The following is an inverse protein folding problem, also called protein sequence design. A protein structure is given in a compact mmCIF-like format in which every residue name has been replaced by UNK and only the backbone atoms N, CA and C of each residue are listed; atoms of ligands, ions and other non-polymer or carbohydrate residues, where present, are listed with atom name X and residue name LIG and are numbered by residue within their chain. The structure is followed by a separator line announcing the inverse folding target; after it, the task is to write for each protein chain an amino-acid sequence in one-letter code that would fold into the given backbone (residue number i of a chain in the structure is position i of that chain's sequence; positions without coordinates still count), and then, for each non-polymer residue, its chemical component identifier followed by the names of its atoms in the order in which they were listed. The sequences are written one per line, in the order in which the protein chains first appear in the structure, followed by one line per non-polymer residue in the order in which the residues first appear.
data_IF_914090904919
#
_entry.id   IF_914090904919
#
_cell.length_a   1.000
_cell.length_b   1.000
_cell.length_c   1.000
_cell.angle_alpha   90.00
_cell.angle_beta   90.00
_cell.angle_gamma   90.00
#
_symmetry.space_group_name_H-M   'P 1'
#
loop_
_entity.id
_entity.type
_entity.pdbx_description
1 polymer ?
#
# COMPACT_ATOMS: atom_id res chain seq x y z
N UNK A 1 -0.46 0.71 7.21
CA UNK A 1 0.28 0.92 7.84
C UNK A 1 -0.48 0.48 9.30
N UNK A 2 -1.80 1.45 9.54
CA UNK A 2 -2.19 1.04 10.44
C UNK A 2 -2.90 -0.27 10.41
N UNK A 3 -3.35 -1.25 9.73
CA UNK A 3 -3.57 -2.59 9.50
C UNK A 3 -2.31 -3.16 10.76
N UNK A 4 -1.14 -3.27 10.62
CA UNK A 4 0.29 -4.20 11.39
C UNK A 4 -0.51 -3.59 12.67
N UNK A 5 -1.27 -2.29 13.25
CA UNK A 5 -1.04 -2.02 14.30
C UNK A 5 -2.91 -2.77 15.09
N UNK A 6 -3.49 -2.84 14.72
CA UNK A 6 -4.85 -3.95 14.52
C UNK A 6 -4.25 -5.02 15.53
N UNK A 7 -3.51 -5.72 14.58
CA UNK A 7 -2.43 -6.70 15.29
C UNK A 7 -1.48 -6.82 16.12
N UNK A 8 -1.37 -5.30 16.88
CA UNK A 8 -0.73 -5.24 17.89
C UNK A 8 -1.22 -5.34 19.09
N UNK A 9 -2.15 -4.80 19.18
CA UNK A 9 -3.51 -4.85 20.55
C UNK A 9 -3.69 -6.47 21.14
N UNK A 10 -3.62 -6.99 20.04
CA UNK A 10 -3.39 -8.91 20.30
C UNK A 10 -2.55 -9.79 21.04
N UNK A 11 -1.66 -9.07 21.97
CA UNK A 11 -0.93 -9.48 22.93
C UNK A 11 -1.36 -9.66 24.09
N UNK A 12 -2.58 -9.19 24.34
CA UNK A 12 -2.76 -9.53 25.53
C UNK A 12 -4.73 -10.87 24.86
N UNK A 13 -4.81 -10.63 23.78
CA UNK A 13 -5.43 -12.19 23.20
C UNK A 13 -5.23 -13.18 22.79
N UNK A 14 -3.73 -13.02 22.61
CA UNK A 14 -2.88 -14.31 21.69
C UNK A 14 -2.79 -15.35 23.49
N UNK A 15 -2.02 -14.02 24.69
CA UNK A 15 -1.66 -14.80 25.45
C UNK A 15 -2.92 -15.66 26.46
N UNK A 16 -4.41 -15.59 26.01
CA UNK A 16 -5.31 -15.77 26.81
C UNK A 16 -5.54 -17.10 25.58
N UNK A 17 -5.05 -17.26 24.25
CA UNK A 17 -5.63 -18.18 23.25
C UNK A 17 -4.70 -19.24 23.32
N UNK A 18 -3.31 -19.00 23.71
CA UNK A 18 -2.06 -20.28 24.38
C UNK A 18 -2.38 -20.90 25.01
N UNK A 19 -3.50 -21.35 26.59
CA UNK A 19 -4.03 -21.77 26.85
C UNK A 19 -4.45 -23.01 26.94
N UNK A 20 -5.09 -23.25 25.48
CA UNK A 20 -5.66 -24.39 25.21
C UNK A 20 -5.11 -25.35 23.91
N UNK A 21 -3.86 -24.89 23.33
CA UNK A 21 -3.53 -24.72 22.26
C UNK A 21 -2.69 -26.14 21.72
N UNK A 22 -2.38 -27.51 21.31
CA UNK A 22 -1.41 -28.35 21.21
C UNK A 22 -0.26 -28.18 21.03
N UNK A 23 1.22 -28.80 21.18
CA UNK A 23 2.24 -28.46 21.05
C UNK A 23 2.82 -28.18 19.47
N UNK A 24 2.46 -29.10 18.72
CA UNK A 24 2.43 -28.56 17.13
C UNK A 24 1.95 -27.77 16.83
N UNK A 25 1.04 -27.30 17.03
CA UNK A 25 0.18 -25.95 16.74
C UNK A 25 0.88 -24.53 17.14
N UNK A 26 1.33 -24.83 17.95
CA UNK A 26 2.43 -23.81 18.89
C UNK A 26 3.74 -23.61 18.28
N UNK A 27 4.20 -24.79 17.27
CA UNK A 27 5.26 -24.30 16.67
C UNK A 27 4.89 -23.57 15.26
N UNK A 28 4.05 -24.13 14.91
CA UNK A 28 3.20 -23.01 13.57
C UNK A 28 2.93 -21.70 13.69
N UNK A 29 2.41 -21.55 14.62
CA UNK A 29 1.61 -19.99 15.10
C UNK A 29 3.33 -19.25 15.46
N UNK A 30 4.17 -19.83 16.22
CA UNK A 30 5.49 -19.14 16.33
C UNK A 30 6.17 -18.90 14.95
N UNK A 31 6.41 -20.01 14.00
CA UNK A 31 7.14 -20.05 12.74
C UNK A 31 6.34 -18.81 11.64
N UNK A 32 5.05 -18.73 11.90
CA UNK A 32 4.79 -17.69 11.32
C UNK A 32 4.91 -15.89 11.28
N UNK A 33 5.02 -15.85 13.26
CA UNK A 33 5.28 -14.79 13.72
C UNK A 33 6.63 -14.21 13.28
N UNK A 34 7.25 -15.07 13.38
CA UNK A 34 9.17 -14.98 12.96
C UNK A 34 9.07 -14.70 11.46
N UNK A 35 8.51 -15.22 10.51
CA UNK A 35 8.36 -15.21 9.03
C UNK A 35 7.63 -12.89 8.81
N UNK A 36 6.63 -13.04 9.36
CA UNK A 36 5.82 -11.82 9.51
C UNK A 36 6.90 -10.83 10.09
N UNK A 37 7.76 -10.80 11.16
CA UNK A 37 8.73 -10.22 11.89
C UNK A 37 9.90 -10.21 10.71
N UNK A 38 10.17 -10.86 10.34
CA UNK A 38 11.47 -11.11 8.72
C UNK A 38 10.83 -10.33 7.62
N UNK A 39 9.92 -10.49 7.10
CA UNK A 39 9.01 -9.76 5.93
C UNK A 39 8.60 -7.81 6.28
N UNK A 40 8.35 -8.05 8.00
CA UNK A 40 8.01 -6.25 7.96
C UNK A 40 9.84 -5.72 7.89
N UNK A 41 10.95 -6.56 8.42
CA UNK A 41 12.30 -5.90 8.47
C UNK A 41 12.55 -5.64 6.72
N UNK A 42 12.67 -6.66 5.70
CA UNK A 42 13.04 -6.67 4.42
C UNK A 42 11.69 -5.62 3.55
N UNK A 43 10.15 -5.14 4.40
CA UNK A 43 9.43 -4.03 3.80
C UNK A 43 10.28 -2.74 4.31
N UNK A 44 10.97 -2.67 5.24
CA UNK A 44 11.60 -1.30 5.55
C UNK A 44 12.54 -1.32 5.05
N UNK A 45 13.83 -2.17 4.38
CA UNK A 45 14.70 -2.32 3.80
C UNK A 45 14.30 -1.75 2.14
N UNK A 46 12.93 -2.20 1.02
CA UNK A 46 12.61 -2.60 0.27
C UNK A 46 12.20 -0.63 0.02
N UNK A 47 11.70 -0.20 1.31
CA UNK A 47 10.91 0.85 1.46
C UNK A 47 12.54 2.29 1.16
N UNK A 48 13.28 1.60 1.89
CA UNK A 48 14.33 3.17 1.50
C UNK A 48 15.64 3.13 0.80
N UNK A 49 15.23 1.06 0.14
CA UNK A 49 15.70 1.45 -1.23
C UNK A 49 15.46 2.27 -1.96
N UNK A 50 13.95 1.92 -2.58
CA UNK A 50 12.80 2.67 -3.32
C UNK A 50 12.90 4.16 -2.70
N UNK A 51 13.00 4.65 -1.86
CA UNK A 51 13.21 6.22 -1.33
C UNK A 51 14.53 7.44 -2.20
N UNK A 52 15.48 5.82 -1.90
CA UNK A 52 17.17 6.85 -2.43
C UNK A 52 17.40 6.57 -4.08
N UNK A 53 16.24 5.92 -4.66
CA UNK A 53 16.03 5.64 -6.46
C UNK A 53 15.48 6.32 -6.71
N UNK A 54 14.50 6.86 -6.11
CA UNK A 54 13.56 8.16 -6.21
C UNK A 54 14.31 9.29 -6.11
N UNK A 55 15.02 9.89 -5.11
CA UNK A 55 15.91 10.94 -5.02
C UNK A 55 16.69 10.98 -6.35
N UNK A 56 17.52 10.21 -6.31
CA UNK A 56 18.04 10.16 -7.42
C UNK A 56 17.42 10.66 -8.94
N UNK A 57 15.81 9.93 -9.52
CA UNK A 57 15.70 10.91 -10.26
C UNK A 57 14.63 12.22 -10.17
N UNK A 58 14.48 12.39 -8.92
CA UNK A 58 14.17 13.83 -8.71
C UNK A 58 15.09 14.88 -8.89
N UNK A 59 16.60 14.67 -8.67
CA UNK A 59 17.56 15.49 -9.21
C UNK A 59 17.57 15.28 -10.73
N UNK A 60 16.77 14.54 -11.60
CA UNK A 60 16.88 14.59 -12.85
C UNK A 60 15.82 15.77 -14.15
N UNK A 61 16.14 17.11 -14.10
CA UNK A 61 15.64 17.55 -14.70
C UNK A 61 15.48 17.00 -16.47
N UNK A 62 15.06 16.27 -16.60
CA UNK A 62 14.16 15.55 -17.85
C UNK A 62 13.45 14.78 -17.67
N UNK A 63 12.81 14.15 -16.55
CA UNK A 63 12.16 13.28 -16.46
C UNK A 63 10.59 14.17 -16.80
N UNK A 64 9.98 13.62 -17.06
CA UNK A 64 8.37 14.01 -16.69
C UNK A 64 7.85 14.57 -15.16
N UNK A 65 7.67 15.38 -15.16
CA UNK A 65 6.93 16.40 -13.89
C UNK A 65 6.61 15.23 -12.86
N UNK A 66 4.96 14.00 -13.93
CA UNK A 66 4.88 13.34 -12.93
C UNK A 66 5.63 12.32 -11.68
N UNK A 67 6.51 12.05 -12.73
CA UNK A 67 7.57 10.87 -12.02
C UNK A 67 8.43 11.14 -11.37
N UNK A 68 8.96 12.67 -11.14
CA UNK A 68 9.86 13.56 -10.07
C UNK A 68 8.90 13.95 -9.20
N UNK A 69 7.35 14.16 -8.99
CA UNK A 69 6.61 14.43 -7.99
C UNK A 69 6.44 12.89 -7.47
N UNK A 70 6.04 12.17 -7.81
CA UNK A 70 6.00 10.32 -7.40
C UNK A 70 7.48 10.39 -6.42
N UNK A 71 8.48 10.73 -6.49
CA UNK A 71 9.15 10.79 -5.35
C UNK A 71 8.51 10.95 -3.98
N UNK A 72 7.26 12.14 -3.51
CA UNK A 72 7.22 12.37 -2.21
C UNK A 72 5.93 11.67 -1.78
N UNK A 73 5.92 10.40 -2.64
CA UNK A 73 4.99 9.17 -2.01
C UNK A 73 5.75 8.41 -1.17
N UNK A 74 6.93 7.61 -1.72
CA UNK A 74 7.77 7.09 -0.60
C UNK A 74 8.68 7.87 0.69
N UNK A 75 8.66 8.89 0.18
CA UNK A 75 9.04 9.78 1.28
C UNK A 75 8.35 10.22 1.96
N UNK A 76 7.28 10.33 2.22
CA UNK A 76 5.67 11.02 3.09
C UNK A 76 5.45 8.99 3.91
N UNK A 77 5.68 8.35 2.98
CA UNK A 77 5.06 6.76 3.64
C UNK A 77 6.26 6.99 4.59
N UNK A 78 7.92 6.65 4.27
CA UNK A 78 9.04 6.58 5.52
C UNK A 78 8.03 7.25 6.55
N UNK A 79 8.16 8.51 6.16
CA UNK A 79 7.73 9.54 7.45
C UNK A 79 6.82 9.13 8.53
N UNK A 80 5.85 8.64 7.29
CA UNK A 80 4.52 7.98 8.71
C UNK A 80 4.77 6.34 9.08
N UNK A 81 5.71 5.81 8.27
CA UNK A 81 6.27 3.96 8.88
C UNK A 81 6.89 4.91 10.50
N UNK A 82 7.99 5.98 10.54
CA UNK A 82 8.64 5.93 11.37
C UNK A 82 7.87 6.85 12.36
N UNK A 83 6.76 7.53 12.55
CA UNK A 83 5.76 8.08 13.22
C UNK A 83 4.93 6.95 13.65
N UNK A 84 4.73 5.79 13.02
CA UNK A 84 3.92 4.72 13.61
C UNK A 84 4.77 3.84 14.39
N UNK A 85 6.04 4.03 13.99
CA UNK A 85 6.69 3.03 15.06
C UNK A 85 7.23 3.56 16.12
N UNK A 86 7.39 5.21 16.47
CA UNK A 86 7.67 5.66 17.56
C UNK A 86 6.06 5.46 18.46
N UNK A 87 4.89 5.66 17.80
CA UNK A 87 3.74 5.50 18.65
C UNK A 87 3.77 3.98 19.18
N UNK A 88 4.47 3.11 18.34
CA UNK A 88 4.25 1.51 18.93
C UNK A 88 5.34 1.37 20.09
N UNK A 89 6.48 2.21 20.25
CA UNK A 89 6.79 1.71 21.51
C UNK A 89 6.68 2.57 22.44
N UNK A 90 5.45 3.39 22.45
CA UNK A 90 4.97 4.63 23.13
C UNK A 90 5.77 5.84 23.63
N UNK A 91 6.53 5.94 22.51
CA UNK A 91 7.32 7.65 22.53
C UNK A 91 6.49 8.38 22.39
N UNK A 92 4.91 8.68 21.39
CA UNK A 92 4.25 9.27 21.35
C UNK A 92 2.63 8.38 21.49
N UNK A 93 1.51 9.20 21.77
CA UNK A 93 0.44 9.41 22.30
C UNK A 93 -0.47 8.24 21.16
N UNK A 94 -1.16 7.42 21.31
CA UNK A 94 -1.54 6.67 20.93
C UNK A 94 -3.26 7.42 20.09
N UNK A 95 -3.40 7.91 20.52
CA UNK A 95 -4.96 9.08 19.57
C UNK A 95 -4.02 9.91 18.67
N UNK A 96 -2.84 10.40 18.21
CA UNK A 96 -2.04 10.60 17.48
C UNK A 96 -1.80 9.70 16.51
N UNK A 97 -2.03 8.39 16.58
CA UNK A 97 -1.40 7.24 15.87
C UNK A 97 -2.66 6.99 14.99
N UNK A 98 -3.80 6.52 15.83
CA UNK A 98 -5.09 6.28 15.04
C UNK A 98 -5.77 7.70 13.84
N UNK A 99 -5.28 8.70 14.52
CA UNK A 99 -5.66 9.71 13.39
C UNK A 99 -4.85 9.97 12.10
N UNK A 100 -3.65 9.67 12.18
CA UNK A 100 -2.19 9.22 11.64
C UNK A 100 -2.56 8.50 10.51
N UNK A 101 -2.93 7.30 11.12
CA UNK A 101 -3.59 6.20 10.12
C UNK A 101 -4.48 6.40 9.41
N UNK A 102 -5.11 7.29 9.38
CA UNK A 102 -6.92 7.02 8.70
C UNK A 102 -6.17 8.44 7.74
N UNK A 103 -5.88 9.43 7.95
CA UNK A 103 -5.39 10.26 7.28
C UNK A 103 -4.40 9.89 5.92
N UNK A 104 -3.38 8.85 6.84
CA UNK A 104 -2.63 8.34 5.38
C UNK A 104 -3.03 7.85 4.82
N UNK A 105 -3.80 6.62 4.81
CA UNK A 105 -5.30 6.24 3.71
C UNK A 105 -5.70 7.05 2.91
N UNK A 106 -6.21 8.00 3.38
CA UNK A 106 -6.75 9.15 2.31
C UNK A 106 -5.47 9.89 1.57
N UNK A 107 -3.96 10.15 1.72
CA UNK A 107 -3.60 10.28 1.06
C UNK A 107 -2.88 9.22 -0.01
N UNK A 108 -2.31 8.17 0.18
CA UNK A 108 -2.45 7.03 -0.38
C UNK A 108 -3.57 7.35 -1.57
N UNK A 109 -4.51 6.94 -1.04
CA UNK A 109 -5.94 7.42 -2.05
C UNK A 109 -5.26 8.19 -3.01
N UNK A 110 -5.77 9.37 -2.79
CA UNK A 110 -5.57 10.97 -3.29
C UNK A 110 -4.76 11.17 -4.23
N UNK A 111 -2.73 10.60 -3.80
CA UNK A 111 -1.77 10.16 -4.34
C UNK A 111 -2.01 9.68 -5.21
N UNK A 112 -2.16 8.32 -5.31
CA UNK A 112 -1.99 7.19 -6.21
C UNK A 112 -3.18 7.32 -7.59
N UNK A 113 -4.30 7.62 -6.94
CA UNK A 113 -5.09 7.97 -8.18
C UNK A 113 -5.03 9.32 -8.87
N UNK A 114 -4.32 10.21 -8.11
CA UNK A 114 -3.83 11.42 -9.02
C UNK A 114 -2.91 10.85 -9.92
N UNK A 115 -1.70 10.26 -9.70
CA UNK A 115 -0.64 10.12 -10.77
C UNK A 115 -1.03 8.97 -11.64
N UNK A 116 -2.18 8.02 -11.36
CA UNK A 116 -2.56 7.33 -12.44
C UNK A 116 -3.26 7.92 -13.79
N UNK A 117 -4.16 9.01 -13.12
CA UNK A 117 -5.26 9.74 -14.00
C UNK A 117 -4.14 10.96 -14.59
N UNK A 118 -2.93 11.44 -14.26
CA UNK A 118 -2.14 12.17 -15.25
C UNK A 118 -1.25 11.29 -16.46
N UNK A 119 -1.15 9.93 -15.51
CA UNK A 119 -0.20 9.11 -16.79
C UNK A 119 -1.22 8.40 -18.19
N UNK A 120 -2.79 8.55 -17.61
CA UNK A 120 -3.54 8.40 -19.02
C UNK A 120 -3.15 9.43 -20.06
N UNK A 121 -3.36 8.63 -21.30
CA UNK A 121 -3.04 9.19 -22.48
C UNK A 121 -4.68 9.78 -23.36
N UNK A 122 -5.40 8.73 -23.31
CA UNK A 122 -7.12 8.80 -23.62
C UNK A 122 -7.34 9.82 -23.17
N UNK A 123 -7.99 10.80 -23.57
CA UNK A 123 -8.67 12.30 -23.31
C UNK A 123 -10.24 11.89 -22.69
N UNK A 124 -10.76 10.80 -23.25
CA UNK A 124 -11.96 10.34 -22.74
C UNK A 124 -11.84 9.28 -21.30
N UNK A 125 -10.64 8.44 -21.54
CA UNK A 125 -10.51 7.81 -19.99
C UNK A 125 -10.02 8.44 -18.88
N UNK A 126 -8.90 9.45 -19.10
CA UNK A 126 -8.90 10.48 -18.28
C UNK A 126 -9.83 11.22 -17.72
N UNK A 127 -11.16 11.72 -18.19
CA UNK A 127 -12.02 12.76 -18.20
C UNK A 127 -13.07 11.56 -17.32
N UNK A 128 -12.93 10.72 -17.53
CA UNK A 128 -14.06 9.47 -16.70
C UNK A 128 -13.61 9.07 -14.83
N UNK A 129 -11.73 9.50 -15.49
CA UNK A 129 -11.17 9.04 -13.90
C UNK A 129 -11.06 10.04 -13.15
N UNK A 130 -10.65 11.54 -13.72
CA UNK A 130 -11.19 12.25 -13.29
C UNK A 130 -12.36 12.32 -12.30
N UNK A 131 -13.53 12.25 -13.22
CA UNK A 131 -15.20 12.45 -12.41
C UNK A 131 -15.38 11.50 -11.37
N UNK A 132 -14.49 10.16 -11.62
CA UNK A 132 -14.60 8.99 -10.78
C UNK A 132 -13.87 9.65 -9.64
N UNK A 133 -12.48 10.37 -9.54
CA UNK A 133 -11.93 10.41 -7.76
C UNK A 133 -12.95 11.79 -7.51
N UNK A 134 -13.32 12.49 -8.03
CA UNK A 134 -14.23 13.58 -7.84
C UNK A 134 -15.65 12.94 -6.77
N UNK A 135 -15.60 12.37 -7.61
CA UNK A 135 -16.90 11.51 -6.48
C UNK A 135 -16.42 10.69 -5.76
N UNK A 136 -15.74 9.79 -5.78
CA UNK A 136 -14.92 9.12 -4.63
C UNK A 136 -14.52 9.27 -3.66
N UNK A 137 -13.71 10.76 -3.46
CA UNK A 137 -13.18 11.30 -2.89
C UNK A 137 -13.66 11.47 -1.23
N UNK A 138 -15.12 11.96 -1.84
CA UNK A 138 -15.70 12.64 -0.28
C UNK A 138 -16.41 11.17 0.03
N UNK A 139 -16.67 10.10 -0.48
CA UNK A 139 -17.22 8.81 -0.14
C UNK A 139 -16.12 8.14 0.97
N UNK A 140 -14.72 8.17 0.22
CA UNK A 140 -13.87 7.74 1.50
C UNK A 140 -13.54 8.51 2.70
N UNK A 141 -13.89 10.12 2.40
CA UNK A 141 -13.94 10.88 3.67
C UNK A 141 -15.15 10.66 4.56
N UNK A 142 -15.93 10.70 3.96
CA UNK A 142 -17.16 9.88 4.93
C UNK A 142 -16.60 8.77 5.29
N UNK A 143 -16.18 7.94 5.07
CA UNK A 143 -16.25 6.25 5.46
C UNK A 143 -15.01 6.58 6.68
N UNK A 144 -13.53 7.49 6.57
CA UNK A 144 -12.49 7.70 7.48
C UNK A 144 -13.41 8.53 8.47
N UNK A 145 -14.40 9.38 8.22
CA UNK A 145 -14.80 10.35 9.37
C UNK A 145 -16.39 9.20 10.65
N UNK A 146 -17.11 8.62 9.22
CA UNK A 146 -18.21 8.43 10.13
C UNK A 146 -18.11 6.92 10.65
N UNK A 147 -17.44 5.61 10.02
CA UNK A 147 -17.02 4.21 9.88
C UNK A 147 -16.49 4.35 11.06
N UNK A 148 -17.39 4.02 12.40
CA UNK A 148 -16.74 3.32 13.46
C UNK A 148 -17.37 1.82 13.35
N UNK A 149 -18.07 1.00 12.82
CA UNK A 149 -18.47 -0.10 13.12
C UNK A 149 -18.25 -1.41 12.31
N UNK A 150 -17.38 -0.85 10.99
CA UNK A 150 -16.93 -1.91 10.06
C UNK A 150 -15.62 -1.61 10.25
N UNK A 151 -14.62 -2.53 10.88
CA UNK A 151 -13.11 -2.46 11.57
C UNK A 151 -13.06 -2.53 9.62
N UNK A 152 -11.78 -1.88 9.01
CA UNK A 152 -10.87 -1.89 7.74
C UNK A 152 -12.25 -1.84 6.54
N UNK A 153 -13.51 -1.53 6.28
CA UNK A 153 -14.50 -1.01 5.18
C UNK A 153 -13.89 0.36 4.12
N UNK A 154 -13.16 1.34 5.09
CA UNK A 154 -12.56 2.52 4.57
C UNK A 154 -11.25 2.15 3.71
N UNK A 155 -10.46 1.39 4.38
CA UNK A 155 -9.79 0.11 3.77
C UNK A 155 -9.68 -0.56 2.60
N UNK A 156 -10.83 -1.15 2.53
CA UNK A 156 -11.19 -1.86 1.51
C UNK A 156 -11.62 -1.43 0.21
N UNK A 157 -12.91 -0.12 0.48
CA UNK A 157 -13.15 0.62 -0.38
C UNK A 157 -11.74 1.84 -0.97
N UNK A 158 -10.85 1.89 -0.81
CA UNK A 158 -10.24 2.57 -0.97
C UNK A 158 -9.07 1.73 -1.95
N UNK A 159 -8.46 0.72 -1.40
CA UNK A 159 -8.15 -0.15 -2.28
C UNK A 159 -8.49 -0.60 -3.58
N UNK A 160 -9.58 -0.41 -3.74
CA UNK A 160 -11.26 -0.88 -4.36
C UNK A 160 -10.96 0.01 -5.51
N UNK A 161 -11.10 1.05 -5.24
CA UNK A 161 -11.08 2.17 -5.94
C UNK A 161 -9.31 2.52 -6.63
N UNK A 162 -8.40 2.20 -5.99
CA UNK A 162 -7.11 1.94 -6.54
C UNK A 162 -6.59 0.92 -7.90
N UNK A 163 -7.52 -0.06 -7.02
CA UNK A 163 -7.53 -1.05 -8.17
C UNK A 163 -8.85 -0.75 -9.39
N UNK A 164 -9.57 0.31 -9.83
CA UNK A 164 -10.32 0.74 -10.74
C UNK A 164 -9.44 1.52 -11.35
N UNK A 165 -8.79 2.28 -10.52
CA UNK A 165 -8.03 3.61 -11.39
C UNK A 165 -6.54 2.79 -12.04
N UNK A 166 -6.20 1.95 -11.63
CA UNK A 166 -5.02 0.85 -12.20
C UNK A 166 -5.30 0.02 -13.34
N UNK A 167 -6.66 -0.48 -13.42
CA UNK A 167 -7.52 -1.28 -14.56
C UNK A 167 -7.62 -0.31 -15.62
N UNK A 168 -8.19 1.14 -15.51
CA UNK A 168 -8.54 2.15 -16.28
C UNK A 168 -6.65 2.58 -17.08
N UNK A 169 -6.16 1.93 -16.31
CA UNK A 169 -4.43 2.41 -16.78
C UNK A 169 -4.23 1.22 -17.82
N UNK A 170 -4.15 -0.05 -17.80
CA UNK A 170 -4.43 -1.17 -18.11
C UNK A 170 -5.05 -0.79 -19.65
N UNK A 171 -6.48 -0.83 -19.30
CA UNK A 171 -7.00 -0.70 -21.10
C UNK A 171 -6.71 0.55 -21.58
N UNK A 172 -6.14 1.66 -20.64
CA UNK A 172 -5.85 3.09 -21.40
C UNK A 172 -4.35 2.13 -22.71
N UNK A 173 -3.38 1.67 -21.72
CA UNK A 173 -2.38 1.13 -22.48
C UNK A 173 -3.13 0.18 -24.20
N UNK A 174 -4.05 -0.91 -23.12
CA UNK A 174 -4.21 -1.86 -24.57
C UNK A 174 -5.00 -0.90 -25.52
N UNK A 175 -5.30 0.12 -25.72
CA UNK A 175 -6.45 0.72 -26.76
C UNK A 175 -5.20 1.51 -27.32
N UNK A 176 -3.73 2.04 -26.47
CA UNK A 176 -2.74 3.22 -26.98
C UNK A 176 -1.64 2.57 -26.72
N UNK A 177 -1.20 1.09 -27.55
CA UNK A 177 0.11 0.41 -27.62
C UNK A 177 1.32 1.24 -28.11
N UNK A 178 1.70 1.60 -26.95
CA UNK A 178 3.28 2.28 -27.16
C UNK A 178 3.98 1.59 -28.09
N UNK A 179 4.74 2.49 -29.00
CA UNK A 179 5.46 2.19 -29.95
C UNK A 179 7.11 1.34 -29.23
N UNK A 180 7.63 1.73 -27.86
CA UNK A 180 8.22 1.01 -26.95
C UNK A 180 8.18 -0.19 -26.37
N UNK A 181 8.72 -0.79 -25.99
CA UNK A 181 8.49 -2.07 -24.83
C UNK A 181 7.79 -1.66 -23.89
N UNK A 182 6.75 -2.32 -23.18
CA UNK A 182 6.46 -1.76 -21.93
C UNK A 182 7.53 -1.96 -20.89
N UNK A 183 7.98 -2.52 -20.71
CA UNK A 183 9.01 -2.82 -19.74
C UNK A 183 10.37 -2.08 -19.83
N UNK A 184 10.26 -0.94 -20.61
CA UNK A 184 10.94 0.29 -20.92
C UNK A 184 10.54 1.15 -19.84
N UNK A 185 9.00 1.28 -19.95
CA UNK A 185 8.59 2.63 -19.05
C UNK A 185 8.47 2.60 -18.27
N UNK A 186 8.80 3.40 -17.21
CA UNK A 186 9.11 3.79 -15.47
C UNK A 186 7.63 3.55 -15.24
N UNK A 187 6.45 4.20 -16.05
CA UNK A 187 5.36 4.22 -15.14
C UNK A 187 4.63 2.77 -15.45
N UNK A 188 4.71 1.96 -16.03
CA UNK A 188 4.50 1.03 -16.05
C UNK A 188 4.77 -0.34 -14.88
N UNK A 189 6.04 -0.07 -14.59
CA UNK A 189 6.51 -0.81 -13.13
C UNK A 189 5.79 -0.05 -11.74
N UNK A 190 5.95 1.27 -12.42
CA UNK A 190 4.91 1.91 -10.57
C UNK A 190 4.12 1.25 -10.70
N UNK A 191 2.60 1.74 -12.06
CA UNK A 191 1.19 1.55 -11.83
C UNK A 191 1.05 0.33 -11.23
N UNK A 192 2.08 -0.88 -12.34
CA UNK A 192 1.94 -2.37 -12.32
C UNK A 192 1.70 -2.91 -10.92
N UNK A 193 2.84 -1.95 -10.07
CA UNK A 193 3.30 -2.55 -8.61
C UNK A 193 2.29 -2.44 -7.85
N UNK A 194 1.27 -1.09 -7.94
CA UNK A 194 0.09 -0.63 -7.23
C UNK A 194 -0.94 -1.59 -7.06
N UNK A 195 -1.16 -2.08 -8.77
CA UNK A 195 -1.65 -3.26 -9.12
C UNK A 195 -1.80 -3.94 -8.18
N UNK A 196 -0.33 -4.87 -8.46
CA UNK A 196 -0.69 -5.99 -7.42
C UNK A 196 -0.55 -6.02 -6.20
N UNK A 197 -0.16 -4.41 -5.71
CA UNK A 197 -0.92 -4.71 -3.82
C UNK A 197 -2.21 -4.25 -4.17
N UNK A 198 -2.92 -3.51 -4.83
CA UNK A 198 -4.10 -3.69 -4.50
C UNK A 198 -5.07 -5.08 -4.55
N UNK A 199 -4.18 -5.82 -5.53
CA UNK A 199 -5.31 -7.03 -5.39
C UNK A 199 -4.89 -8.02 -4.26
N UNK A 200 -3.89 -8.10 -3.89
CA UNK A 200 -3.53 -8.78 -2.88
C UNK A 200 -3.88 -8.43 -1.64
N UNK A 201 -3.95 -6.75 -1.15
CA UNK A 201 -4.40 -6.27 0.41
C UNK A 201 -6.04 -6.40 0.29
N UNK A 202 -6.65 -6.35 -1.03
CA UNK A 202 -8.48 -6.24 -0.87
C UNK A 202 -8.98 -7.53 0.06
N UNK A 203 -8.35 -9.04 -0.71
CA UNK A 203 -9.20 -9.93 0.56
C UNK A 203 -8.57 -9.87 2.03
N UNK A 204 -7.25 -9.98 2.25
CA UNK A 204 -7.12 -9.89 3.93
C UNK A 204 -7.85 -8.79 4.65
N UNK A 205 -7.75 -7.66 3.59
CA UNK A 205 -8.30 -6.16 4.29
C UNK A 205 -10.33 -6.87 4.77
N UNK A 206 -10.87 -7.09 3.97
CA UNK A 206 -12.27 -7.53 3.67
C UNK A 206 -12.52 -8.53 4.71
N UNK A 207 -11.53 -9.66 4.97
CA UNK A 207 -11.92 -10.54 5.81
C UNK A 207 -11.41 -10.72 7.09
N UNK A 208 -10.59 -9.28 7.49
CA UNK A 208 -9.88 -9.12 8.65
C UNK A 208 -10.92 -9.08 9.84
N UNK A 209 -12.04 -8.47 9.44
CA UNK A 209 -13.40 -8.46 11.19
C UNK A 209 -13.40 -9.75 10.95
N UNK A 210 -13.60 -11.05 10.62
CA UNK A 210 -13.83 -12.14 10.49
C UNK A 210 -12.92 -13.18 11.17
N UNK A 211 -11.64 -13.01 10.61
CA UNK A 211 -10.45 -13.80 10.92
C UNK A 211 -9.83 -13.32 12.28
N UNK A 212 -9.98 -11.81 12.79
CA UNK A 212 -9.66 -11.42 14.49
C UNK A 212 -10.64 -12.11 14.90
N UNK A 213 -11.45 -12.04 14.72
CA UNK A 213 -12.61 -12.64 15.57
C UNK A 213 -13.23 -13.67 16.16
N UNK A 214 -13.19 -14.80 15.09
CA UNK A 214 -12.91 -15.83 14.75
C UNK A 214 -12.20 -16.88 14.16
N UNK A 215 -10.57 -16.85 13.96
CA UNK A 215 -9.46 -17.19 13.35
C UNK A 215 -8.59 -16.52 13.51
N UNK A 216 -8.12 -16.15 14.90
CA UNK A 216 -6.98 -15.77 15.02
C UNK A 216 -4.92 -16.20 14.78
N UNK A 217 -5.62 -17.36 14.77
CA UNK A 217 -5.06 -18.34 14.17
C UNK A 217 -3.97 -17.83 12.55
N UNK A 218 -4.94 -17.15 11.21
CA UNK A 218 -4.66 -16.99 10.70
C UNK A 218 -4.46 -14.95 10.06
N UNK A 219 -4.05 -14.44 11.72
CA UNK A 219 -3.66 -12.79 11.95
C UNK A 219 -2.36 -12.99 11.16
N UNK A 220 -1.40 -14.01 11.03
CA UNK A 220 -0.16 -14.29 10.97
C UNK A 220 0.11 -14.61 9.59
N UNK A 221 -0.59 -15.45 8.80
CA UNK A 221 -0.90 -15.07 7.12
C UNK A 221 -1.35 -14.05 6.65
N UNK A 222 -1.62 -13.43 7.04
CA UNK A 222 -2.41 -11.95 6.92
C UNK A 222 -1.62 -10.81 6.93
N UNK A 223 -0.95 -10.96 7.96
CA UNK A 223 0.56 -9.75 8.18
C UNK A 223 1.43 -10.64 6.65
N UNK A 224 1.09 -11.44 6.76
CA UNK A 224 2.53 -11.88 5.65
C UNK A 224 2.21 -11.88 4.13
N UNK A 225 0.66 -12.12 3.77
CA UNK A 225 0.77 -11.57 2.48
C UNK A 225 0.51 -9.75 2.73
N UNK A 226 0.20 -9.23 3.62
CA UNK A 226 0.31 -7.66 3.61
C UNK A 226 1.58 -7.18 3.21
N UNK A 227 2.78 -7.69 4.28
CA UNK A 227 4.16 -7.61 3.83
C UNK A 227 4.68 -7.52 2.54
N UNK A 228 3.55 -8.71 2.11
CA UNK A 228 4.48 -9.51 0.77
C UNK A 228 4.15 -8.47 -0.35
N UNK A 229 3.13 -8.01 0.07
CA UNK A 229 2.32 -7.29 -1.45
C UNK A 229 3.12 -5.62 -1.37
N UNK A 230 3.39 -5.49 -0.17
CA UNK A 230 4.10 -4.15 -0.11
C UNK A 230 5.72 -4.24 -0.84
N UNK A 231 6.21 -4.87 -0.79
CA UNK A 231 7.16 -5.61 -0.64
C UNK A 231 7.43 -5.44 -2.46
N UNK A 232 6.36 -6.51 -3.31
CA UNK A 232 6.51 -6.49 -4.23
C UNK A 232 6.38 -4.81 -5.01
N UNK A 233 5.56 -4.05 -4.41
CA UNK A 233 4.88 -2.59 -5.11
C UNK A 233 6.40 -1.98 -4.85
N UNK A 234 7.19 -1.86 -3.66
CA UNK A 234 8.35 -0.96 -4.04
C UNK A 234 9.48 -1.88 -4.65
N UNK A 235 9.77 -3.18 -5.05
CA UNK A 235 10.27 -3.92 -5.97
C UNK A 235 10.64 -3.29 -7.48
N UNK A 236 8.52 -3.17 -7.66
CA UNK A 236 7.96 -2.93 -8.71
C UNK A 236 8.74 -1.07 -8.89
N UNK A 237 8.35 -0.34 -7.68
CA UNK A 237 9.12 1.03 -7.92
C UNK A 237 10.54 1.59 -8.41
N UNK A 238 11.39 0.16 -7.61
CA UNK A 238 12.99 0.36 -7.94
C UNK A 238 13.03 0.04 -9.07
N UNK A 239 12.33 -1.27 -10.04
CA UNK A 239 12.83 -1.10 -11.43
C UNK A 239 12.20 -0.16 -12.37
N UNK A 240 11.05 0.01 -12.43
CA UNK A 240 10.78 1.95 -12.53
C UNK A 240 11.53 3.05 -12.55
N UNK A 241 12.16 3.20 -11.78
CA UNK A 241 13.40 4.00 -11.32
C UNK A 241 14.49 3.67 -12.06
N UNK A 242 15.30 2.74 -12.24
CA UNK A 242 16.29 1.93 -13.07
C UNK A 242 15.86 2.06 -14.65
N UNK A 243 14.28 1.69 -14.90
CA UNK A 243 13.86 2.07 -16.48
C UNK A 243 14.23 3.28 -16.92
N UNK A 244 14.86 4.27 -15.87
CA UNK A 244 14.36 5.76 -16.47
C UNK A 244 16.08 6.16 -17.20
N UNK A 245 17.37 5.10 -16.46
CA UNK A 245 18.73 5.47 -16.94
C UNK A 245 18.41 4.87 -18.47
N UNK A 246 17.82 3.37 -18.62
CA UNK A 246 18.05 3.07 -20.03
C UNK A 246 17.70 4.22 -21.32
N UNK A 247 16.85 5.07 -20.90
CA UNK A 247 16.36 6.20 -21.45
C UNK A 247 17.31 7.09 -22.16
N UNK A 248 18.00 7.11 -21.63
CA UNK A 248 19.17 8.30 -21.49
C UNK A 248 20.62 8.11 -22.04
N UNK A 249 21.37 6.96 -22.18
CA UNK A 249 21.97 6.31 -22.97
C UNK A 249 21.59 5.88 -24.47
#
# INVERSE_FOLDING_TARGET
MGFLRCFCVEKTVIRRVNAHFSLPKMAEIRGMEVLGELLETIYWITAIISFFAFIKLYSNKSLKISLRIFFLYPSITILLMILSTLCKYEYLDCDVFVYTNKYSLLFHFVFLTWFITIELKDSKIRKTAKSLMILLFPLILCLIIYNQEIKFLEYVVAYMCVFIFTSLYFVDIFLNIPEKQLTTIPDFWIILGIFVNAVILIPPLALSSIVINNYPNYIGLMKTLTSLSVIIMYLSFIKGALCTRTLQN
#
